data_IF_993889852227
#
_entry.id   IF_993889852227
#
_cell.length_a   1.000
_cell.length_b   1.000
_cell.length_c   1.000
_cell.angle_alpha   90.00
_cell.angle_beta   90.00
_cell.angle_gamma   90.00
#
_symmetry.space_group_name_H-M   'P 1'
#
loop_
_entity.id
_entity.type
_entity.pdbx_description
1 polymer ?
#
# COMPACT_ATOMS: atom_id res chain seq x y z
N UNK A 1 -30.57 9.92 -18.22
CA UNK A 1 -30.10 10.25 -17.33
C UNK A 1 -28.73 9.43 -17.52
N UNK A 2 -27.65 9.99 -17.03
CA UNK A 2 -26.08 8.92 -17.48
C UNK A 2 -26.65 7.59 -15.89
N UNK A 3 -25.92 6.87 -16.57
CA UNK A 3 -25.75 5.81 -15.51
C UNK A 3 -24.53 5.88 -14.58
N UNK A 4 -24.70 4.97 -13.84
CA UNK A 4 -23.65 4.34 -12.58
C UNK A 4 -22.07 3.78 -12.14
N UNK A 5 -21.35 4.37 -12.51
CA UNK A 5 -20.48 2.79 -11.70
C UNK A 5 -20.23 2.78 -11.07
N UNK A 6 -20.36 1.63 -10.82
CA UNK A 6 -20.36 0.66 -9.55
C UNK A 6 -19.00 -0.26 -9.47
N UNK A 7 -18.15 0.10 -8.25
CA UNK A 7 -16.81 -0.71 -8.16
C UNK A 7 -17.32 -1.87 -7.25
N UNK A 8 -17.68 -3.07 -6.93
CA UNK A 8 -17.80 -3.77 -6.34
C UNK A 8 -16.58 -4.84 -6.09
N UNK A 9 -15.82 -4.98 -5.09
CA UNK A 9 -15.73 -6.17 -3.92
C UNK A 9 -16.00 -7.35 -4.13
N UNK A 10 -14.73 -7.99 -4.46
CA UNK A 10 -14.91 -9.40 -4.26
C UNK A 10 -13.85 -10.06 -3.85
N UNK A 11 -14.71 -11.89 -3.14
CA UNK A 11 -13.92 -12.26 -2.44
C UNK A 11 -12.27 -12.47 -2.80
N UNK A 12 -11.10 -12.89 -1.87
CA UNK A 12 -9.68 -12.63 -1.27
C UNK A 12 -9.55 -13.94 -1.42
N UNK A 13 -10.56 -15.14 -1.42
CA UNK A 13 -10.47 -16.40 -0.78
C UNK A 13 -11.37 -17.59 -0.13
N UNK A 14 -12.53 -16.15 0.51
CA UNK A 14 -13.82 -17.42 0.79
C UNK A 14 -14.61 -16.65 -0.10
N UNK A 15 -15.60 -16.98 -0.40
CA UNK A 15 -16.81 -16.85 -1.52
C UNK A 15 -17.86 -16.55 0.02
N UNK A 16 -18.12 -17.02 1.00
CA UNK A 16 -18.76 -16.18 2.55
C UNK A 16 -18.55 -14.47 2.35
N UNK A 17 -16.82 -14.15 2.24
CA UNK A 17 -16.89 -12.84 2.24
C UNK A 17 -17.56 -11.55 1.30
N UNK A 18 -18.70 -12.31 -0.03
CA UNK A 18 -18.85 -11.46 -0.88
C UNK A 18 -20.44 -10.85 -0.33
N UNK A 19 -20.67 -9.63 -0.46
CA UNK A 19 -21.19 -8.91 0.36
C UNK A 19 -23.00 -9.14 -0.25
N UNK A 20 -24.47 -8.83 0.11
CA UNK A 20 -25.46 -9.24 -0.16
C UNK A 20 -26.02 -7.72 -1.34
N UNK A 21 -25.18 -6.78 -1.10
CA UNK A 21 -25.35 -5.44 -2.32
C UNK A 21 -24.33 -5.66 -2.78
N UNK A 22 -22.99 -6.30 -3.22
CA UNK A 22 -22.54 -6.66 -4.43
C UNK A 22 -23.03 -7.53 -5.00
N UNK A 23 -23.82 -8.58 -4.34
CA UNK A 23 -24.64 -9.86 -5.60
C UNK A 23 -25.98 -8.86 -6.13
N UNK A 24 -26.40 -8.25 -5.22
CA UNK A 24 -27.40 -7.70 -6.15
C UNK A 24 -26.94 -6.66 -7.05
N UNK A 25 -25.95 -5.74 -6.88
CA UNK A 25 -25.64 -4.70 -7.95
C UNK A 25 -25.30 -5.86 -9.49
N UNK A 26 -24.46 -6.64 -9.02
CA UNK A 26 -24.20 -7.78 -10.12
C UNK A 26 -25.06 -8.04 -10.46
N UNK A 27 -26.41 -8.45 -10.21
CA UNK A 27 -27.67 -8.51 -11.02
C UNK A 27 -28.57 -8.00 -11.65
N UNK A 28 -28.51 -6.30 -11.21
CA UNK A 28 -28.70 -5.35 -11.55
C UNK A 28 -28.15 -4.26 -12.44
N UNK A 29 -27.09 -4.42 -13.13
CA UNK A 29 -26.21 -3.64 -13.67
C UNK A 29 -26.46 -3.74 -15.28
N UNK A 30 -26.34 -3.41 -16.06
CA UNK A 30 -26.41 -3.32 -17.48
C UNK A 30 -25.09 -4.41 -17.82
N UNK A 31 -24.34 -4.10 -17.64
CA UNK A 31 -22.96 -4.44 -17.79
C UNK A 31 -21.56 -5.14 -16.81
N UNK A 32 -21.30 -5.94 -16.21
CA UNK A 32 -19.73 -6.52 -15.83
C UNK A 32 -18.55 -6.26 -16.36
N UNK A 33 -17.75 -5.25 -15.63
CA UNK A 33 -16.20 -4.61 -16.44
C UNK A 33 -15.68 -5.98 -15.40
N UNK A 34 -14.86 -6.85 -15.82
CA UNK A 34 -14.10 -7.79 -15.24
C UNK A 34 -12.64 -7.88 -15.53
N UNK A 35 -11.74 -8.33 -14.49
CA UNK A 35 -9.98 -7.97 -15.40
C UNK A 35 -9.75 -9.70 -15.58
N UNK A 36 -10.29 -10.46 -15.15
CA UNK A 36 -10.25 -11.11 -15.98
C UNK A 36 -11.43 -12.23 -16.06
N UNK A 37 -12.14 -12.29 -16.99
CA UNK A 37 -13.25 -12.53 -17.43
C UNK A 37 -13.58 -14.22 -17.09
N UNK A 38 -11.91 -15.22 -17.42
CA UNK A 38 -12.02 -16.44 -17.23
C UNK A 38 -12.58 -17.40 -16.02
N UNK A 39 -11.91 -16.47 -14.62
CA UNK A 39 -11.82 -16.20 -13.68
C UNK A 39 -13.05 -15.57 -12.69
N UNK A 40 -13.50 -14.33 -13.21
CA UNK A 40 -14.81 -13.88 -12.57
C UNK A 40 -15.69 -14.48 -13.07
N UNK A 41 -16.13 -15.66 -14.22
CA UNK A 41 -17.31 -16.36 -14.72
C UNK A 41 -17.50 -17.23 -13.56
N UNK A 42 -16.50 -17.71 -12.63
CA UNK A 42 -16.75 -18.83 -11.58
C UNK A 42 -16.96 -18.53 -10.92
N UNK A 43 -17.17 -17.16 -10.36
CA UNK A 43 -17.53 -16.34 -8.98
C UNK A 43 -18.98 -16.09 -9.26
N UNK A 44 -19.24 -15.13 -10.86
CA UNK A 44 -20.68 -14.85 -11.56
C UNK A 44 -21.66 -16.18 -11.40
N UNK A 45 -21.13 -17.39 -11.96
CA UNK A 45 -22.09 -18.61 -12.13
C UNK A 45 -22.45 -19.37 -10.02
N UNK A 46 -21.10 -18.70 -8.97
CA UNK A 46 -21.48 -19.58 -7.74
C UNK A 46 -23.03 -18.48 -7.10
N UNK A 47 -22.99 -16.96 -7.87
CA UNK A 47 -24.55 -16.36 -7.08
C UNK A 47 -25.47 -16.35 -8.22
N UNK A 48 -24.86 -17.09 -8.86
CA UNK A 48 -26.23 -16.82 -10.30
C UNK A 48 -26.64 -15.97 -11.41
N UNK A 49 -25.43 -15.44 -11.52
CA UNK A 49 -25.37 -13.68 -11.64
C UNK A 49 -25.45 -14.08 -13.53
N UNK A 50 -26.27 -13.29 -14.34
CA UNK A 50 -26.18 -13.64 -15.87
C UNK A 50 -25.55 -12.35 -16.33
N UNK A 51 -25.42 -11.47 -15.45
CA UNK A 51 -25.17 -9.82 -16.06
C UNK A 51 -24.08 -10.36 -17.47
N UNK A 52 -23.91 -9.67 -18.34
CA UNK A 52 -23.28 -9.65 -19.65
C UNK A 52 -22.11 -9.16 -18.67
N UNK A 53 -20.64 -10.02 -19.22
CA UNK A 53 -19.20 -9.56 -18.83
C UNK A 53 -18.69 -8.83 -20.22
N UNK A 54 -17.64 -7.99 -19.90
CA UNK A 54 -16.56 -7.87 -20.74
C UNK A 54 -15.02 -7.45 -20.19
N UNK A 55 -13.67 -7.63 -20.95
CA UNK A 55 -12.71 -7.81 -20.25
C UNK A 55 -12.43 -6.25 -20.26
N UNK A 56 -11.65 -5.97 -18.65
CA UNK A 56 -11.29 -4.66 -18.80
C UNK A 56 -10.34 -4.58 -17.06
N UNK A 57 -8.87 -4.73 -18.02
CA UNK A 57 -7.22 -4.73 -17.82
C UNK A 57 -6.24 -3.65 -17.75
N UNK A 58 -5.19 -3.82 -17.56
CA UNK A 58 -4.26 -3.25 -17.68
C UNK A 58 -3.87 -2.98 -19.03
N UNK A 59 -3.77 -3.50 -19.77
CA UNK A 59 -3.61 -3.27 -21.28
C UNK A 59 -4.32 -3.14 -22.20
N UNK A 60 -5.80 -2.80 -21.69
CA UNK A 60 -6.53 -2.20 -22.66
C UNK A 60 -7.62 -1.38 -21.83
N UNK A 61 -6.84 -0.82 -20.62
CA UNK A 61 -8.22 0.31 -19.82
C UNK A 61 -8.13 1.52 -20.20
N UNK A 62 -7.26 1.91 -21.06
CA UNK A 62 -7.66 3.05 -21.54
C UNK A 62 -8.40 2.92 -22.63
N UNK A 63 -8.37 2.46 -24.04
CA UNK A 63 -9.45 1.95 -25.22
C UNK A 63 -10.66 1.64 -25.00
N UNK A 64 -10.59 0.45 -23.67
CA UNK A 64 -11.87 0.21 -22.83
C UNK A 64 -12.39 0.83 -22.17
N UNK A 65 -11.77 1.82 -21.34
CA UNK A 65 -12.17 2.80 -20.23
C UNK A 65 -12.98 3.65 -21.17
N UNK A 66 -12.61 4.55 -22.40
CA UNK A 66 -13.87 5.46 -23.00
C UNK A 66 -14.88 4.68 -23.64
N UNK A 67 -14.86 3.70 -23.66
CA UNK A 67 -16.16 2.20 -24.05
C UNK A 67 -17.05 2.36 -23.33
N UNK A 68 -16.58 2.25 -22.18
CA UNK A 68 -17.13 2.03 -20.83
C UNK A 68 -18.14 3.89 -20.37
N UNK A 69 -17.16 4.40 -20.56
CA UNK A 69 -17.26 5.79 -20.34
C UNK A 69 -18.92 6.42 -21.32
N UNK A 70 -18.81 5.89 -22.28
CA UNK A 70 -19.59 6.02 -23.82
C UNK A 70 -21.13 5.54 -23.21
N UNK A 71 -20.97 4.02 -22.36
CA UNK A 71 -22.08 3.29 -22.18
C UNK A 71 -22.78 3.87 -21.30
N UNK A 72 -22.00 4.46 -19.73
CA UNK A 72 -21.89 5.57 -18.79
C UNK A 72 -22.97 6.41 -18.75
N UNK A 73 -22.35 7.21 -20.07
CA UNK A 73 -23.21 8.13 -20.20
C UNK A 73 -24.55 8.29 -20.97
N UNK A 74 -25.02 6.62 -22.11
CA UNK A 74 -26.12 6.85 -22.33
C UNK A 74 -27.04 6.19 -21.59
N UNK A 75 -26.75 5.89 -20.01
CA UNK A 75 -27.31 5.59 -18.94
C UNK A 75 -27.44 4.07 -18.55
N UNK A 76 -26.74 2.92 -19.08
CA UNK A 76 -26.31 1.89 -18.69
C UNK A 76 -25.39 1.99 -17.37
N UNK A 77 -25.78 1.55 -16.39
CA UNK A 77 -25.18 0.99 -15.17
C UNK A 77 -24.39 0.04 -15.53
N UNK A 78 -22.62 -0.17 -15.02
CA UNK A 78 -21.68 -0.38 -15.43
C UNK A 78 -21.04 -1.35 -13.85
N UNK A 79 -21.32 -1.94 -13.26
CA UNK A 79 -19.95 -3.02 -12.04
C UNK A 79 -19.05 -3.54 -12.58
N UNK A 80 -17.82 -2.46 -12.02
CA UNK A 80 -16.58 -3.49 -12.38
C UNK A 80 -16.11 -4.25 -11.40
N UNK A 81 -15.22 -5.12 -11.46
CA UNK A 81 -14.92 -6.24 -10.46
C UNK A 81 -13.56 -6.37 -10.74
N UNK A 82 -12.57 -6.97 -9.44
CA UNK A 82 -11.12 -7.36 -9.82
C UNK A 82 -11.19 -8.77 -9.47
N UNK A 83 -10.27 -9.78 -9.84
CA UNK A 83 -9.56 -11.16 -10.17
C UNK A 83 -10.07 -11.07 -7.67
N UNK A 84 -9.73 -10.13 -7.00
CA UNK A 84 -10.07 -10.58 -5.90
C UNK A 84 -9.32 -8.87 -5.08
N UNK A 85 -10.77 -8.83 -4.62
CA UNK A 85 -10.52 -7.76 -3.50
C UNK A 85 -11.68 -6.49 -4.13
N UNK A 86 -11.11 -5.08 -3.27
CA UNK A 86 -12.05 -3.62 -4.31
C UNK A 86 -11.39 -3.23 -5.32
N UNK A 87 -12.04 -2.99 -6.14
CA UNK A 87 -11.52 -2.51 -7.74
C UNK A 87 -11.04 -1.43 -7.04
N UNK A 88 -9.88 -0.83 -8.03
CA UNK A 88 -9.05 0.62 -7.26
C UNK A 88 -8.09 0.58 -6.56
N UNK A 89 -7.69 -0.77 -6.19
CA UNK A 89 -6.85 -0.77 -5.26
C UNK A 89 -5.43 -1.68 -5.66
N UNK A 90 -4.63 -1.12 -6.88
CA UNK A 90 -3.69 -1.77 -7.02
C UNK A 90 -4.44 -2.63 -8.27
N UNK A 91 -5.02 -1.86 -8.73
CA UNK A 91 -5.42 -2.34 -10.17
C UNK A 91 -6.14 -1.39 -11.62
N UNK A 92 -6.53 -1.58 -12.54
CA UNK A 92 -6.92 -0.74 -13.59
C UNK A 92 -8.47 -0.01 -13.09
N UNK A 93 -8.97 -0.28 -12.23
CA UNK A 93 -10.29 0.60 -11.53
C UNK A 93 -10.28 1.65 -11.43
N UNK A 94 -8.56 2.56 -10.75
CA UNK A 94 -8.17 4.10 -11.08
C UNK A 94 -8.55 4.61 -11.79
N UNK A 95 -7.86 4.11 -13.28
CA UNK A 95 -7.96 5.07 -14.28
C UNK A 95 -9.46 5.33 -15.11
N UNK A 96 -10.52 4.47 -14.59
CA UNK A 96 -11.55 4.49 -14.86
C UNK A 96 -12.99 5.07 -14.12
N UNK A 97 -12.18 4.84 -12.57
CA UNK A 97 -13.01 5.96 -12.18
C UNK A 97 -12.44 7.37 -12.42
N UNK A 98 -11.43 7.73 -12.78
CA UNK A 98 -11.13 8.66 -12.96
C UNK A 98 -12.02 9.36 -14.62
N UNK A 99 -11.71 8.73 -14.98
CA UNK A 99 -12.54 9.07 -15.98
C UNK A 99 -13.95 9.15 -16.15
N UNK A 100 -14.58 8.11 -15.23
CA UNK A 100 -16.38 8.86 -15.36
C UNK A 100 -16.23 10.31 -14.31
N UNK A 101 -15.62 10.32 -13.26
CA UNK A 101 -15.63 11.83 -12.39
C UNK A 101 -15.12 13.02 -13.62
N UNK A 102 -14.17 12.95 -14.75
CA UNK A 102 -13.74 13.57 -15.75
C UNK A 102 -15.34 13.88 -16.32
N UNK A 103 -15.51 12.84 -17.16
CA UNK A 103 -16.69 12.87 -17.70
C UNK A 103 -18.64 13.00 -16.55
N UNK A 104 -18.15 13.85 -15.63
CA UNK A 104 -19.60 14.18 -14.54
C UNK A 104 -20.38 12.81 -14.31
N UNK A 105 -19.87 11.65 -14.01
CA UNK A 105 -20.65 9.87 -14.20
C UNK A 105 -20.50 10.07 -12.75
N UNK A 106 -21.66 9.32 -12.14
CA UNK A 106 -21.42 8.83 -10.97
C UNK A 106 -20.45 7.52 -10.71
N UNK A 107 -20.18 7.71 -9.78
CA UNK A 107 -18.93 6.50 -9.23
C UNK A 107 -19.28 6.27 -7.60
N UNK A 108 -19.98 5.04 -7.44
CA UNK A 108 -20.41 4.28 -5.84
C UNK A 108 -19.38 3.26 -5.74
N UNK A 109 -18.58 3.24 -4.27
CA UNK A 109 -18.15 2.02 -4.02
C UNK A 109 -18.99 0.66 -3.51
N UNK A 110 -19.20 -0.34 -3.54
CA UNK A 110 -19.55 -1.34 -2.87
C UNK A 110 -19.04 -2.15 -2.31
N UNK A 111 -18.58 -2.12 -1.00
CA UNK A 111 -17.64 -2.26 0.31
C UNK A 111 -17.67 -3.59 0.38
N UNK A 112 -16.51 -4.21 0.57
CA UNK A 112 -16.23 -5.51 0.61
C UNK A 112 -14.82 -5.76 1.32
N UNK A 113 -14.46 -7.19 0.74
CA UNK A 113 -13.15 -7.48 1.32
C UNK A 113 -12.07 -6.66 0.68
N UNK A 114 -10.59 -6.68 1.49
CA UNK A 114 -9.56 -6.20 1.07
C UNK A 114 -8.72 -6.26 1.66
N UNK A 115 -7.68 -6.87 1.07
CA UNK A 115 -6.38 -7.86 1.89
C UNK A 115 -5.16 -7.31 2.50
N UNK A 116 -5.26 -5.86 1.94
CA UNK A 116 -4.79 -4.87 2.85
C UNK A 116 -5.11 -4.27 3.78
N UNK A 117 -6.36 -4.04 3.89
CA UNK A 117 -6.75 -3.78 5.31
C UNK A 117 -7.27 -4.80 6.69
N UNK A 118 -7.57 -5.58 5.65
CA UNK A 118 -7.39 -7.07 6.51
C UNK A 118 -6.30 -7.70 6.71
N UNK A 119 -5.15 -7.80 6.63
CA UNK A 119 -4.12 -7.88 6.96
C UNK A 119 -3.76 -6.99 8.03
N UNK A 120 -3.87 -5.77 7.80
CA UNK A 120 -3.12 -4.79 8.75
C UNK A 120 -3.91 -5.16 10.01
N UNK A 121 -5.16 -5.28 10.38
CA UNK A 121 -6.51 -5.39 11.07
C UNK A 121 -6.01 -6.56 12.28
N UNK A 122 -5.16 -7.99 11.71
CA UNK A 122 -4.57 -8.85 12.80
C UNK A 122 -3.16 -9.04 12.54
N UNK A 123 -2.43 -8.14 12.12
CA UNK A 123 -1.10 -7.80 11.83
C UNK A 123 -0.68 -7.71 13.47
N UNK A 124 -1.30 -6.80 14.31
CA UNK A 124 -0.81 -6.95 15.56
C UNK A 124 0.36 -5.66 15.42
N UNK A 125 0.31 -4.80 14.72
CA UNK A 125 1.14 -3.69 14.78
C UNK A 125 -0.07 -2.06 14.35
N UNK A 126 0.68 -0.99 14.95
CA UNK A 126 -0.32 0.52 14.39
C UNK A 126 -0.98 0.40 13.51
N UNK A 127 -2.29 0.77 13.61
CA UNK A 127 -3.57 0.45 12.26
C UNK A 127 -4.06 2.18 12.28
N UNK A 128 -3.56 3.13 12.94
CA UNK A 128 -3.85 4.36 13.08
C UNK A 128 -3.74 5.51 12.46
N UNK A 129 -2.66 4.78 11.51
CA UNK A 129 -1.33 5.71 10.68
C UNK A 129 -1.04 4.30 9.62
N UNK A 130 -1.16 4.44 8.61
CA UNK A 130 -0.54 3.33 7.46
C UNK A 130 -0.16 4.03 6.12
N UNK A 131 1.06 3.36 5.59
CA UNK A 131 1.08 3.21 3.99
C UNK A 131 1.37 2.27 3.46
N UNK A 132 0.08 2.16 2.45
CA UNK A 132 -0.68 0.84 1.07
C UNK A 132 1.01 1.43 0.02
N UNK A 133 1.87 0.15 -0.03
CA UNK A 133 2.64 0.57 -1.31
C UNK A 133 2.25 -0.45 -2.55
N UNK A 134 1.60 -1.05 -2.47
CA UNK A 134 1.19 -2.13 -3.01
C UNK A 134 2.01 -3.59 -3.73
N UNK A 135 2.33 -3.90 -4.80
CA UNK A 135 3.71 -4.61 -4.90
C UNK A 135 4.80 -3.96 -5.26
N UNK A 136 6.00 -3.89 -4.63
CA UNK A 136 7.09 -3.03 -5.15
C UNK A 136 7.92 -3.41 -6.65
N UNK A 137 8.11 -2.43 -7.38
CA UNK A 137 8.21 -2.64 -8.65
C UNK A 137 9.11 -3.83 -9.00
N UNK A 138 8.85 -3.91 -9.94
CA UNK A 138 10.23 -4.87 -10.54
C UNK A 138 11.13 -4.96 -10.99
N UNK A 139 11.53 -3.34 -11.82
CA UNK A 139 12.72 -2.77 -12.33
C UNK A 139 13.33 -2.15 -11.01
N UNK A 140 14.81 -2.66 -10.51
CA UNK A 140 15.96 -2.56 -9.52
C UNK A 140 15.80 -1.13 -9.15
N UNK A 141 15.97 0.14 -10.37
CA UNK A 141 16.13 1.22 -9.97
C UNK A 141 15.18 2.12 -9.81
N UNK A 142 13.50 1.37 -9.91
CA UNK A 142 12.50 1.48 -8.82
C UNK A 142 11.84 1.39 -8.03
N UNK A 143 12.55 0.23 -7.99
CA UNK A 143 12.13 -0.54 -6.56
C UNK A 143 13.35 0.20 -5.50
N UNK A 144 14.42 0.10 -5.78
CA UNK A 144 15.43 1.14 -4.85
C UNK A 144 14.99 2.51 -4.70
N UNK A 145 14.46 2.99 -5.61
CA UNK A 145 14.07 4.72 -5.20
C UNK A 145 12.94 4.39 -4.15
N UNK A 146 11.52 3.58 -4.53
CA UNK A 146 10.76 3.48 -3.48
C UNK A 146 11.23 3.24 -1.88
N UNK A 147 12.17 2.14 -1.79
CA UNK A 147 12.70 2.03 -0.46
C UNK A 147 13.01 2.77 0.05
N UNK A 148 13.43 3.56 -0.49
CA UNK A 148 14.82 4.71 0.02
C UNK A 148 13.85 5.79 0.33
N UNK A 149 12.62 6.00 0.07
CA UNK A 149 11.54 6.50 0.23
C UNK A 149 10.84 5.82 1.51
N UNK A 150 10.95 4.36 1.75
CA UNK A 150 10.42 4.02 3.14
C UNK A 150 11.50 3.93 3.91
N UNK A 151 12.58 4.18 3.96
CA UNK A 151 13.65 3.75 4.75
C UNK A 151 12.86 4.53 6.25
N UNK A 152 12.56 5.97 6.06
CA UNK A 152 12.58 6.42 7.21
C UNK A 152 10.78 6.80 7.29
N UNK A 153 9.99 5.94 7.09
CA UNK A 153 8.63 5.81 7.03
C UNK A 153 8.68 5.38 8.70
N UNK A 154 7.25 6.52 9.27
CA UNK A 154 6.62 6.32 10.15
C UNK A 154 5.71 5.43 10.86
N UNK A 155 4.82 5.59 9.36
CA UNK A 155 3.94 4.73 9.32
C UNK A 155 3.86 3.19 9.49
N UNK A 156 3.27 2.67 9.94
CA UNK A 156 2.84 0.91 9.66
C UNK A 156 2.96 1.21 7.54
N UNK A 157 3.41 0.02 7.02
CA UNK A 157 3.94 -0.09 6.04
C UNK A 157 3.24 -1.02 5.67
N UNK A 158 2.17 -1.57 4.31
CA UNK A 158 1.46 -2.86 4.32
C UNK A 158 2.07 -3.10 2.43
N UNK A 159 2.71 -3.66 2.20
CA UNK A 159 3.04 -4.29 0.98
C UNK A 159 2.55 -5.88 0.25
N UNK A 160 2.14 -5.73 -0.85
CA UNK A 160 1.73 -7.67 -1.30
C UNK A 160 3.18 -7.84 -1.73
N UNK A 161 2.89 -9.39 -1.82
CA UNK A 161 4.13 -9.38 -2.54
C UNK A 161 3.81 -11.27 -2.89
N UNK A 162 4.18 -11.48 -4.04
CA UNK A 162 4.38 -13.47 -4.28
C UNK A 162 5.13 -14.13 -3.69
N UNK A 163 4.67 -15.39 -3.15
CA UNK A 163 5.36 -16.22 -2.48
C UNK A 163 6.66 -16.23 -3.11
N UNK A 164 7.26 -15.96 -4.23
CA UNK A 164 8.25 -17.03 -4.83
C UNK A 164 9.26 -15.65 -4.94
N UNK A 165 9.15 -14.65 -4.50
CA UNK A 165 10.08 -13.62 -4.41
C UNK A 165 10.00 -13.03 -2.73
N UNK A 166 8.90 -13.54 -1.92
CA UNK A 166 9.07 -12.83 -0.56
C UNK A 166 10.77 -13.56 0.12
N UNK A 167 11.30 -14.03 -0.14
CA UNK A 167 12.52 -14.38 0.82
C UNK A 167 13.44 -13.35 0.06
N UNK A 168 13.42 -12.52 -1.30
CA UNK A 168 14.35 -11.82 -1.75
C UNK A 168 14.15 -10.75 -1.67
N UNK A 169 12.91 -10.53 -1.16
CA UNK A 169 12.12 -9.02 -0.93
C UNK A 169 12.48 -8.59 0.86
N UNK A 170 12.02 -10.02 1.26
CA UNK A 170 12.71 -9.72 2.75
C UNK A 170 13.81 -9.25 3.23
N UNK A 171 15.14 -10.21 2.41
CA UNK A 171 16.36 -9.44 2.35
C UNK A 171 16.35 -7.98 1.90
N UNK A 172 15.84 -7.92 0.86
CA UNK A 172 16.14 -6.06 0.08
C UNK A 172 15.55 -5.28 1.56
N UNK A 173 14.24 -5.47 2.28
CA UNK A 173 13.76 -4.74 3.39
C UNK A 173 14.62 -4.91 4.49
N UNK A 174 15.31 -6.03 4.67
CA UNK A 174 16.23 -5.71 5.82
C UNK A 174 17.50 -5.17 5.70
N UNK A 175 18.30 -5.08 4.61
CA UNK A 175 19.42 -4.21 3.63
C UNK A 175 18.53 -2.58 4.04
N UNK A 176 17.42 -2.34 3.85
CA UNK A 176 17.40 -0.89 3.57
C UNK A 176 16.62 -0.53 4.66
N UNK A 177 15.51 -1.27 5.32
CA UNK A 177 14.81 -0.53 6.70
C UNK A 177 15.13 -1.25 7.53
N UNK A 178 16.40 -1.99 8.10
CA UNK A 178 17.11 -2.55 9.13
C UNK A 178 16.09 -3.67 9.78
N UNK A 179 16.49 -4.29 10.86
CA UNK A 179 15.67 -4.97 11.30
C UNK A 179 13.86 -4.86 11.93
N UNK A 180 13.24 -4.37 11.24
CA UNK A 180 11.59 -4.74 12.08
C UNK A 180 10.72 -5.26 12.37
N UNK A 181 9.69 -5.07 12.88
CA UNK A 181 9.08 -5.92 13.52
C UNK A 181 7.86 -6.04 12.12
N UNK A 182 7.62 -7.18 11.87
CA UNK A 182 6.71 -7.94 10.61
C UNK A 182 5.62 -8.33 10.98
N UNK A 183 4.65 -8.90 9.93
CA UNK A 183 3.49 -9.72 10.35
C UNK A 183 3.43 -10.07 8.62
N UNK A 184 3.65 -11.15 8.78
CA UNK A 184 2.99 -12.00 7.24
C UNK A 184 2.04 -12.58 7.11
N UNK A 185 0.92 -11.82 6.80
CA UNK A 185 -0.54 -12.77 6.63
C UNK A 185 -0.47 -13.26 4.88
N UNK A 186 -0.68 -14.56 5.01
CA UNK A 186 -0.54 -15.62 3.87
C UNK A 186 -1.97 -16.46 3.69
N UNK A 187 -2.61 -16.66 2.73
CA UNK A 187 -3.59 -17.26 2.14
C UNK A 187 -4.63 -16.61 2.84
N UNK A 188 -5.60 -15.05 3.22
CA UNK A 188 -5.97 -14.50 3.97
C UNK A 188 -7.20 -14.88 3.67
N UNK A 189 -8.66 -15.50 4.66
CA UNK A 189 -9.18 -15.84 4.34
C UNK A 189 -9.80 -17.14 3.88
N UNK A 190 -9.09 -17.56 3.55
CA UNK A 190 -8.55 -19.00 2.96
C UNK A 190 -8.29 -20.60 3.36
N UNK A 191 -8.67 -21.68 3.47
CA UNK A 191 -8.25 -22.81 4.85
C UNK A 191 -7.22 -22.58 5.00
N UNK A 192 -5.95 -21.85 4.82
CA UNK A 192 -4.56 -22.07 5.11
C UNK A 192 -3.98 -20.81 5.61
N UNK A 193 -4.71 -20.15 6.26
CA UNK A 193 -4.68 -18.67 6.36
C UNK A 193 -3.41 -18.52 7.46
N UNK A 194 -2.39 -17.95 7.68
CA UNK A 194 -1.64 -18.00 8.53
C UNK A 194 -1.29 -16.43 8.92
N UNK A 195 -0.87 -16.17 10.18
CA UNK A 195 -0.27 -14.78 10.66
C UNK A 195 1.06 -15.16 10.96
N UNK A 196 2.15 -14.91 10.82
CA UNK A 196 3.13 -14.92 11.15
C UNK A 196 4.16 -13.40 11.86
N UNK A 197 3.35 -13.01 12.97
CA UNK A 197 3.82 -12.24 13.61
C UNK A 197 5.19 -12.05 14.01
N UNK A 198 6.31 -11.23 13.50
CA UNK A 198 7.59 -11.45 14.06
C UNK A 198 8.84 -10.40 13.82
N UNK A 199 10.24 -10.69 13.47
CA UNK A 199 11.30 -9.22 12.85
C UNK A 199 11.61 -10.22 11.31
N UNK A 200 11.91 -9.44 10.60
CA UNK A 200 12.20 -9.31 9.47
C UNK A 200 13.67 -10.28 9.30
N UNK A 201 13.97 -10.44 10.29
CA UNK A 201 15.86 -11.48 10.26
C UNK A 201 15.06 -12.72 10.68
N UNK A 202 14.25 -12.95 11.77
CA UNK A 202 13.55 -13.84 11.97
C UNK A 202 12.85 -14.85 10.75
N UNK A 203 11.95 -13.80 10.46
CA UNK A 203 11.26 -14.17 9.21
C UNK A 203 12.01 -14.72 8.18
N UNK A 204 13.48 -14.23 7.86
CA UNK A 204 14.28 -14.20 6.88
C UNK A 204 14.77 -16.08 7.27
N UNK A 205 15.65 -16.33 8.36
CA UNK A 205 15.75 -17.51 9.25
C UNK A 205 14.61 -18.60 8.91
N UNK A 206 13.37 -18.53 9.20
CA UNK A 206 12.21 -19.45 8.46
C UNK A 206 11.97 -19.67 7.61
N UNK A 207 11.83 -18.56 6.28
CA UNK A 207 11.45 -18.84 5.32
C UNK A 207 13.37 -19.50 4.56
N UNK A 208 14.04 -19.39 4.79
CA UNK A 208 15.33 -20.38 4.72
C UNK A 208 15.48 -21.56 4.91
N UNK A 209 14.46 -22.19 5.32
CA UNK A 209 14.25 -23.39 5.74
C UNK A 209 12.87 -23.84 5.60
N UNK A 210 11.82 -23.13 4.91
CA UNK A 210 10.36 -23.27 4.71
C UNK A 210 10.22 -22.44 3.39
N UNK A 211 9.85 -22.80 2.85
CA UNK A 211 9.34 -22.65 1.28
C UNK A 211 7.67 -21.57 1.31
N UNK A 212 7.85 -20.43 0.68
CA UNK A 212 6.41 -19.49 0.81
C UNK A 212 5.70 -20.16 -0.04
N UNK A 213 5.11 -20.65 0.00
CA UNK A 213 3.48 -20.26 -0.39
C UNK A 213 1.87 -19.25 -0.39
N UNK A 214 1.27 -19.33 -1.45
CA UNK A 214 0.03 -18.53 -1.23
C UNK A 214 0.83 -17.41 -1.47
N UNK A 215 -0.80 -16.29 -1.30
CA UNK A 215 -0.48 -15.30 -1.96
C UNK A 215 0.08 -14.33 -0.38
N UNK A 216 1.01 -13.54 0.35
CA UNK A 216 1.38 -12.72 1.10
C UNK A 216 0.83 -11.66 1.07
N UNK A 217 0.67 -11.01 2.14
CA UNK A 217 0.62 -9.61 2.67
C UNK A 217 1.28 -9.40 3.80
N UNK A 218 2.60 -8.62 3.18
CA UNK A 218 3.14 -7.86 4.43
C UNK A 218 3.10 -6.62 5.28
N UNK A 219 3.21 -7.06 6.48
CA UNK A 219 2.49 -5.37 7.21
C UNK A 219 3.89 -5.31 7.98
N UNK A 220 4.82 -3.92 8.50
CA UNK A 220 5.83 -3.84 8.35
C UNK A 220 5.40 -2.61 9.27
N UNK A 221 6.18 -2.71 10.92
CA UNK A 221 6.42 -1.42 11.55
C UNK A 221 7.47 -0.15 10.98
N UNK A 222 6.62 0.84 11.17
CA UNK A 222 7.53 2.02 10.78
C UNK A 222 8.34 2.60 11.41
N UNK A 223 9.61 3.07 11.25
CA UNK A 223 10.82 3.87 11.91
C UNK A 223 9.72 4.47 13.41
N UNK A 224 11.00 3.76 14.20
CA UNK A 224 10.56 4.88 15.89
C UNK A 224 10.69 6.22 15.65
N UNK A 225 9.93 7.04 16.63
CA UNK A 225 11.00 8.35 16.65
C UNK A 225 11.79 8.48 17.60
N UNK A 226 11.86 7.37 18.40
CA UNK A 226 13.16 7.12 19.05
C UNK A 226 14.01 6.98 18.06
N UNK A 227 14.71 5.99 17.16
CA UNK A 227 14.75 5.40 16.52
C UNK A 227 15.58 7.36 15.81
N UNK A 228 14.64 7.54 14.65
CA UNK A 228 14.74 8.81 14.33
C UNK A 228 15.43 9.99 14.81
N UNK A 229 15.48 9.95 16.19
CA UNK A 229 15.94 11.06 17.12
C UNK A 229 17.33 10.44 17.58
N UNK A 230 17.61 9.64 17.69
CA UNK A 230 18.89 8.49 18.29
C UNK A 230 19.63 8.92 16.81
N UNK A 231 19.65 8.71 16.12
CA UNK A 231 20.25 8.43 14.26
C UNK A 231 20.52 10.09 14.08
N UNK A 232 19.44 10.91 13.92
CA UNK A 232 19.72 12.47 14.33
C UNK A 232 20.68 12.57 15.59
N UNK A 233 20.91 12.85 16.57
CA UNK A 233 21.66 12.82 17.65
C UNK A 233 23.04 12.11 17.17
N UNK A 234 23.42 11.04 16.74
CA UNK A 234 24.37 10.28 16.41
C UNK A 234 24.88 11.53 14.87
N UNK A 235 24.49 11.27 13.93
CA UNK A 235 24.78 12.79 13.40
C UNK A 235 25.38 13.99 13.71
N UNK A 236 24.79 14.39 14.44
CA UNK A 236 25.22 15.11 15.08
C UNK A 236 26.15 15.38 16.12
N UNK A 237 26.40 14.48 16.60
CA UNK A 237 28.18 14.19 17.35
C UNK A 237 29.23 13.78 16.42
N UNK A 238 28.96 13.38 15.16
CA UNK A 238 29.84 13.25 14.63
C UNK A 238 30.31 13.92 13.52
N UNK A 239 29.48 15.18 13.48
CA UNK A 239 29.58 17.04 13.35
C UNK A 239 30.11 17.55 14.24
N UNK A 240 31.40 18.74 13.64
CA UNK A 240 31.98 19.54 14.06
C UNK A 240 30.62 20.94 14.80
N UNK A 241 31.05 21.30 15.94
CA UNK A 241 30.28 22.43 16.46
C UNK A 241 29.74 23.82 15.21
N UNK A 242 31.38 24.04 14.31
CA UNK A 242 31.06 24.80 13.58
C UNK A 242 30.52 24.21 12.19
N UNK A 243 30.77 23.06 11.95
CA UNK A 243 29.71 22.97 10.73
C UNK A 243 28.05 22.55 10.57
N UNK A 244 27.84 22.44 12.22
CA UNK A 244 26.56 22.27 12.78
C UNK A 244 26.01 23.44 12.63
N UNK A 245 26.70 24.93 12.78
CA UNK A 245 26.38 25.92 12.98
C UNK A 245 26.49 26.91 11.53
N UNK A 246 26.90 26.60 10.40
CA UNK A 246 27.05 26.71 9.56
C UNK A 246 26.18 26.35 8.38
N UNK A 247 25.64 24.83 8.73
CA UNK A 247 24.14 24.18 7.89
C UNK A 247 23.15 25.28 8.38
N UNK A 248 23.04 25.62 9.59
CA UNK A 248 21.69 26.59 9.64
C UNK A 248 22.00 27.99 9.30
N UNK A 249 23.22 28.34 8.82
CA UNK A 249 23.60 29.55 8.33
C UNK A 249 23.34 29.78 7.31
N UNK A 250 23.49 28.74 6.44
CA UNK A 250 23.30 28.20 5.23
C UNK A 250 21.69 28.31 4.69
N UNK A 251 20.88 27.65 5.49
CA UNK A 251 19.50 28.07 5.45
C UNK A 251 18.97 29.47 5.90
N UNK A 252 19.34 30.17 6.17
CA UNK A 252 19.16 31.48 6.26
C UNK A 252 18.85 31.65 7.49
N UNK A 253 19.07 30.84 8.56
CA UNK A 253 19.08 31.10 10.49
C UNK A 253 19.91 32.66 10.48
N UNK A 254 19.33 33.01 11.46
CA UNK A 254 20.54 34.48 12.37
C UNK A 254 21.31 33.62 13.25
N UNK A 255 22.69 33.81 13.46
CA UNK A 255 23.14 33.56 14.32
C UNK A 255 22.62 33.13 15.69
N UNK A 256 21.86 33.74 16.29
CA UNK A 256 21.32 33.44 17.46
C UNK A 256 19.79 32.45 17.38
N UNK A 257 19.16 32.46 16.40
CA UNK A 257 18.42 30.96 16.12
C UNK A 257 19.14 29.91 15.67
N UNK A 258 20.50 29.96 15.25
CA UNK A 258 21.23 28.98 14.37
C UNK A 258 22.06 28.08 16.07
N UNK A 259 22.29 29.17 16.47
CA UNK A 259 22.62 28.84 18.15
C UNK A 259 21.85 27.76 18.86
N UNK A 260 20.49 28.45 19.28
CA UNK A 260 19.46 27.87 19.67
C UNK A 260 19.44 26.48 19.26
N UNK A 261 19.01 26.23 17.66
CA UNK A 261 18.66 24.86 17.05
C UNK A 261 20.26 23.77 17.54
N UNK A 262 21.30 23.95 17.11
CA UNK A 262 22.92 23.75 17.40
C UNK A 262 22.26 23.02 18.82
N UNK A 263 22.04 23.79 20.21
CA UNK A 263 22.06 23.51 20.96
C UNK A 263 20.61 22.49 21.32
N UNK A 264 19.71 22.55 21.14
CA UNK A 264 18.74 21.99 20.82
C UNK A 264 18.78 20.58 20.52
N UNK A 265 19.46 20.31 19.40
CA UNK A 265 19.72 19.01 18.52
C UNK A 265 20.77 17.99 19.13
N UNK A 266 21.71 18.89 19.11
CA UNK A 266 22.80 18.03 20.91
C UNK A 266 22.34 18.10 22.13
N UNK A 267 21.13 18.62 21.99
CA UNK A 267 20.67 18.19 23.77
C UNK A 267 21.81 18.62 24.87
N UNK A 268 22.42 19.73 24.28
CA UNK A 268 23.36 20.92 25.35
C UNK A 268 23.24 22.28 25.27
N UNK A 269 23.45 23.12 26.59
CA UNK A 269 23.41 24.51 26.81
C UNK A 269 23.98 25.74 25.42
N UNK A 270 23.05 26.37 25.70
CA UNK A 270 23.83 27.70 24.68
C UNK A 270 25.02 27.91 25.23
N UNK A 271 25.28 28.09 26.39
CA UNK A 271 26.69 28.22 26.99
C UNK A 271 27.70 27.50 26.06
N UNK A 272 27.31 26.03 25.71
CA UNK A 272 28.44 24.99 26.08
C UNK A 272 28.90 25.35 24.26
N UNK A 273 27.88 25.72 23.38
CA UNK A 273 27.79 26.02 21.97
C UNK A 273 29.12 27.23 21.56
N UNK A 274 28.58 28.61 22.64
CA UNK A 274 29.21 29.63 22.43
C UNK A 274 30.95 29.27 22.55
N UNK A 275 30.95 28.51 23.83
CA UNK A 275 32.24 28.15 24.62
C UNK A 275 32.66 27.43 23.52
N UNK A 276 32.48 26.68 22.60
CA UNK A 276 33.03 25.72 21.62
C UNK A 276 33.11 26.15 19.93
N UNK A 277 32.76 27.59 19.97
CA UNK A 277 32.69 28.35 18.58
C UNK A 277 33.98 29.64 19.03
N UNK A 278 34.33 29.77 20.15
CA UNK A 278 35.26 31.02 20.71
C UNK A 278 37.00 30.38 20.28
#
# INVERSE_FOLDING_TARGET
MAGTLYLCATPIGNLEDMTFRAVRILKEADLIAAEDTRNSIKLLNHFEIKTPMTSYHEYNKIEKGHKLVERLQNGEDIAVITDAGMPGISDPGEELVKMCQEAGITVTAVPGACACVTALTISGLGTRRFAFEAFLPTDKKERQAVLNELKDETRTMVIYEAPHRLVRTLKTLRETLGNRRISICRELTKKHETVFATTIEDALAYYDVQEPKGECVMVIEGKSREEIRSEEKARWEEMSMEEHMELYLGQGMDKKAAMKQVAKDRGVGKRDIYQALL
#
